data_IF_766017142173
#
_entry.id   IF_766017142173
#
_cell.length_a   1.000
_cell.length_b   1.000
_cell.length_c   1.000
_cell.angle_alpha   90.00
_cell.angle_beta   90.00
_cell.angle_gamma   90.00
#
_symmetry.space_group_name_H-M   'P 1'
#
loop_
_entity.id
_entity.type
_entity.pdbx_description
1 polymer ?
#
# COMPACT_ATOMS: atom_id res chain seq x y z
N UNK A 1 39.36 -14.31 -16.68
CA UNK A 1 37.34 -14.67 -16.76
C UNK A 1 37.14 -13.94 -15.80
N UNK A 2 35.99 -13.26 -16.48
CA UNK A 2 35.04 -11.88 -15.82
C UNK A 2 33.81 -12.53 -15.01
N UNK A 3 33.76 -12.94 -13.99
CA UNK A 3 31.91 -13.49 -13.24
C UNK A 3 31.52 -11.88 -13.35
N UNK A 4 30.75 -12.03 -14.45
CA UNK A 4 29.96 -10.65 -14.15
C UNK A 4 28.49 -11.08 -12.88
N UNK A 5 28.93 -10.40 -12.04
CA UNK A 5 27.82 -10.44 -10.62
C UNK A 5 26.97 -9.96 -10.63
N UNK A 6 25.26 -10.78 -11.64
CA UNK A 6 24.37 -10.45 -12.24
C UNK A 6 23.60 -9.81 -10.41
N UNK A 7 23.64 -8.56 -10.34
CA UNK A 7 22.70 -8.27 -9.19
C UNK A 7 21.37 -8.39 -9.51
N UNK A 8 21.20 -9.61 -9.23
CA UNK A 8 19.05 -10.14 -8.71
C UNK A 8 18.71 -8.89 -8.26
N UNK A 9 18.29 -7.93 -8.61
CA UNK A 9 17.28 -7.34 -8.15
C UNK A 9 15.91 -7.76 -7.49
N UNK A 10 16.27 -8.47 -6.67
CA UNK A 10 14.52 -8.57 -6.19
C UNK A 10 13.88 -7.23 -5.74
N UNK A 11 13.18 -7.04 -6.41
CA UNK A 11 12.20 -6.19 -5.88
C UNK A 11 11.43 -6.67 -4.88
N UNK A 12 11.06 -6.86 -3.78
CA UNK A 12 10.35 -6.97 -3.08
C UNK A 12 9.02 -6.95 -3.03
N UNK A 13 8.85 -7.88 -4.08
CA UNK A 13 7.11 -8.25 -4.20
C UNK A 13 6.54 -8.47 -3.43
N UNK A 14 5.48 -7.56 -2.82
CA UNK A 14 4.74 -7.64 -1.79
C UNK A 14 3.17 -8.28 -2.58
N UNK A 15 3.46 -9.77 -2.05
CA UNK A 15 2.30 -10.05 -2.69
C UNK A 15 1.11 -9.66 -1.42
N UNK A 16 -0.10 -8.96 -2.03
CA UNK A 16 -1.36 -8.82 -1.42
C UNK A 16 -2.51 -9.73 -1.53
N UNK A 17 -2.09 -10.73 -0.86
CA UNK A 17 -3.22 -11.70 -0.67
C UNK A 17 -4.67 -11.64 -1.05
N UNK A 18 -5.05 -10.51 -0.45
CA UNK A 18 -6.00 -9.80 -0.60
C UNK A 18 -6.25 -8.39 -0.29
N UNK A 19 -6.53 -7.53 -1.38
CA UNK A 19 -6.84 -6.45 -1.20
C UNK A 19 -7.73 -5.31 -0.84
N UNK A 20 -8.69 -6.32 -0.65
CA UNK A 20 -9.73 -5.94 0.20
C UNK A 20 -9.49 -5.88 1.45
N UNK A 21 -8.71 -6.65 1.92
CA UNK A 21 -8.51 -6.87 3.50
C UNK A 21 -7.03 -5.76 4.12
N UNK A 22 -6.28 -5.44 2.94
CA UNK A 22 -5.36 -4.73 2.71
C UNK A 22 -6.18 -2.96 2.84
N UNK A 23 -7.26 -2.75 1.61
CA UNK A 23 -7.69 -1.82 2.03
C UNK A 23 -8.51 -1.57 3.30
N UNK A 24 -9.33 -2.22 3.79
CA UNK A 24 -9.53 -2.22 5.33
C UNK A 24 -8.91 -1.96 6.09
N UNK A 25 -7.58 -2.20 6.05
CA UNK A 25 -6.70 -1.94 7.56
C UNK A 25 -6.12 -0.32 6.99
N UNK A 26 -5.64 -0.08 5.54
CA UNK A 26 -5.19 1.30 5.71
C UNK A 26 -6.59 2.21 5.89
N UNK A 27 -7.96 1.84 5.93
CA UNK A 27 -9.02 3.30 6.44
C UNK A 27 -8.75 2.80 7.94
N UNK A 28 -8.90 1.86 8.31
CA UNK A 28 -8.45 1.47 10.08
C UNK A 28 -7.50 2.49 10.51
N UNK A 29 -6.08 2.40 10.11
CA UNK A 29 -5.02 3.56 10.37
C UNK A 29 -5.46 4.76 9.90
N UNK A 30 -6.33 5.13 9.04
CA UNK A 30 -6.04 6.76 9.31
C UNK A 30 -7.50 6.58 10.51
N UNK A 31 -8.34 6.15 10.32
CA UNK A 31 -9.48 6.43 11.18
C UNK A 31 -9.20 6.39 12.79
N UNK A 32 -8.16 5.94 13.03
CA UNK A 32 -7.72 5.05 14.38
C UNK A 32 -6.61 6.77 14.35
N UNK A 33 -5.30 7.51 13.69
CA UNK A 33 -5.25 8.92 13.18
C UNK A 33 -5.52 9.94 13.51
N UNK A 34 -6.88 9.79 13.09
CA UNK A 34 -8.41 11.24 13.33
C UNK A 34 -8.36 11.07 14.52
N UNK A 35 -8.82 10.13 15.39
CA UNK A 35 -8.92 10.55 16.69
C UNK A 35 -8.20 10.28 17.33
N UNK A 36 -7.13 9.98 17.18
CA UNK A 36 -5.99 10.38 18.03
C UNK A 36 -4.51 11.37 17.56
N UNK A 37 -5.12 12.66 17.33
CA UNK A 37 -3.82 13.60 16.62
C UNK A 37 -3.01 13.55 17.46
N UNK A 38 -2.64 13.32 19.03
CA UNK A 38 -1.38 13.54 19.76
C UNK A 38 -0.90 12.36 19.40
N UNK A 39 -0.71 11.12 18.76
CA UNK A 39 -0.23 9.86 18.21
C UNK A 39 0.38 9.75 16.60
N UNK A 40 1.13 10.07 16.29
CA UNK A 40 2.18 9.31 15.56
C UNK A 40 2.13 9.26 14.14
N UNK A 41 0.98 9.97 13.48
CA UNK A 41 0.77 9.97 11.88
C UNK A 41 0.95 11.42 11.32
N UNK A 42 2.08 12.22 10.95
CA UNK A 42 1.62 13.63 10.60
C UNK A 42 1.19 13.69 9.44
N UNK A 43 0.91 14.96 9.24
CA UNK A 43 -0.39 15.04 7.63
C UNK A 43 0.26 14.41 6.81
N UNK A 44 1.43 14.12 6.75
CA UNK A 44 1.86 13.95 4.95
C UNK A 44 1.80 11.99 4.76
N UNK A 45 2.07 11.30 5.95
CA UNK A 45 2.08 9.95 5.83
C UNK A 45 0.71 9.89 6.44
N UNK A 46 -0.61 10.80 6.79
CA UNK A 46 -1.66 10.37 6.76
C UNK A 46 -2.53 10.48 5.05
N UNK A 47 -1.76 11.81 4.43
CA UNK A 47 -1.94 11.74 2.74
C UNK A 47 -1.55 10.55 1.79
N UNK A 48 -0.47 10.10 2.49
CA UNK A 48 0.04 8.87 1.96
C UNK A 48 -0.49 7.71 2.10
N UNK A 49 -1.41 7.56 3.36
CA UNK A 49 -2.20 6.35 3.31
C UNK A 49 -3.35 6.55 2.56
N UNK A 50 -3.99 7.32 2.43
CA UNK A 50 -5.25 7.76 1.78
C UNK A 50 -4.71 7.72 0.15
N UNK A 51 -3.85 8.20 -0.45
CA UNK A 51 -3.37 7.96 -1.81
C UNK A 51 -2.68 6.21 -1.92
N UNK A 52 -2.13 5.77 -1.28
CA UNK A 52 -2.48 3.92 -1.03
C UNK A 52 -3.52 3.83 -1.42
N UNK A 53 -5.01 3.94 -0.54
CA UNK A 53 -6.19 3.23 -0.51
C UNK A 53 -6.53 3.22 -1.67
N UNK A 54 -6.48 4.68 -1.85
CA UNK A 54 -6.82 4.82 -3.64
C UNK A 54 -6.38 4.59 -4.60
N UNK A 55 -4.73 4.06 -4.93
CA UNK A 55 -4.31 3.46 -5.75
C UNK A 55 -5.07 2.13 -5.95
N UNK A 56 -4.82 1.41 -4.65
CA UNK A 56 -5.05 -0.08 -4.41
C UNK A 56 -6.65 -0.05 -4.82
N UNK A 57 -7.68 0.32 -4.72
CA UNK A 57 -9.13 0.78 -4.57
C UNK A 57 -9.28 0.77 -6.23
N UNK A 58 -8.65 1.72 -7.45
CA UNK A 58 -8.61 1.69 -8.16
C UNK A 58 -8.04 0.31 -8.85
N UNK A 59 -7.27 -0.20 -8.62
CA UNK A 59 -6.61 -1.05 -9.48
C UNK A 59 -7.89 -2.24 -9.29
N UNK A 60 -8.00 -2.84 -7.94
CA UNK A 60 -9.07 -4.11 -7.63
C UNK A 60 -10.46 -3.48 -8.34
N UNK A 61 -11.14 -2.19 -8.78
CA UNK A 61 -12.12 -1.60 -9.62
C UNK A 61 -11.30 -2.47 -11.02
N UNK A 62 -10.31 -2.01 -11.29
CA UNK A 62 -9.97 -2.14 -12.97
C UNK A 62 -9.93 -4.13 -13.06
N UNK A 63 -9.56 -4.87 -12.31
CA UNK A 63 -9.41 -5.86 -12.12
C UNK A 63 -10.44 -6.52 -11.82
N UNK A 64 -11.69 -6.12 -11.67
CA UNK A 64 -12.93 -6.78 -11.50
C UNK A 64 -13.67 -6.66 -13.21
N UNK A 65 -13.48 -5.31 -13.75
CA UNK A 65 -14.49 -4.73 -14.68
C UNK A 65 -13.42 -5.45 -16.20
N UNK A 66 -12.36 -5.84 -15.97
CA UNK A 66 -11.72 -6.79 -16.77
C UNK A 66 -11.83 -8.44 -16.81
N UNK A 67 -13.01 -8.92 -15.65
CA UNK A 67 -13.02 -10.49 -15.77
C UNK A 67 -14.59 -10.62 -16.50
#
# INVERSE_FOLDING_TARGET
MSDSFIGATTSPTITILNPDHVLLSLLSCHELAADHPDRELDHEAQADLLRLAYCLANTVIDTREER
#
